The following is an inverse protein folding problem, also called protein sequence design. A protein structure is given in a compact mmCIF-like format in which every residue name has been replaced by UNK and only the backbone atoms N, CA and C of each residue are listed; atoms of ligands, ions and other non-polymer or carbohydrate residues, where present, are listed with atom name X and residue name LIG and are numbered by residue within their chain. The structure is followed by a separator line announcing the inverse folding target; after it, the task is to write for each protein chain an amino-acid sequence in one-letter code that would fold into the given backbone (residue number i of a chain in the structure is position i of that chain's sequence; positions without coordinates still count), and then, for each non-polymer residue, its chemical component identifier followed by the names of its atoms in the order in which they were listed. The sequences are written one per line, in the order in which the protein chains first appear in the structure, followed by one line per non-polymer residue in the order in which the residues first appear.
data_IF_980107148717
#
_entry.id   IF_980107148717
#
_cell.length_a   1.000
_cell.length_b   1.000
_cell.length_c   1.000
_cell.angle_alpha   90.00
_cell.angle_beta   90.00
_cell.angle_gamma   90.00
#
_symmetry.space_group_name_H-M   'P 1'
#
loop_
_entity.id
_entity.type
_entity.pdbx_description
1 polymer ?
#
# COMPACT_ATOMS: atom_id res chain seq x y z
N UNK A 1 21.06 32.41 -0.39
CA UNK A 1 20.37 31.40 0.51
C UNK A 1 20.07 31.81 1.78
N UNK A 2 18.75 31.31 1.87
CA UNK A 2 18.31 31.99 3.19
C UNK A 2 18.29 31.17 4.34
N UNK A 3 18.30 31.11 5.88
CA UNK A 3 18.41 30.61 6.59
C UNK A 3 17.70 29.38 6.85
N UNK A 4 15.98 29.33 6.49
CA UNK A 4 15.38 28.59 6.05
C UNK A 4 16.09 27.15 4.95
N UNK A 5 15.96 27.76 3.72
CA UNK A 5 16.75 27.00 2.67
C UNK A 5 17.44 26.11 3.13
N UNK A 6 18.81 26.43 3.94
CA UNK A 6 19.86 25.80 4.85
C UNK A 6 19.30 24.54 5.25
N UNK A 7 18.32 24.95 6.68
CA UNK A 7 17.45 24.01 7.35
C UNK A 7 16.84 22.53 6.22
N UNK A 8 16.40 23.30 5.16
CA UNK A 8 14.84 22.24 4.27
C UNK A 8 16.60 21.41 3.57
N UNK A 9 17.56 21.74 3.49
CA UNK A 9 18.19 21.21 2.42
C UNK A 9 19.18 20.00 3.42
N UNK A 10 19.39 20.56 4.74
CA UNK A 10 20.27 19.85 5.48
C UNK A 10 19.08 18.42 5.96
N UNK A 11 18.01 19.20 5.82
CA UNK A 11 16.96 17.75 6.29
C UNK A 11 16.89 16.55 4.99
N UNK A 12 17.18 17.33 3.91
CA UNK A 12 17.10 16.22 2.66
C UNK A 12 18.21 15.40 2.58
N UNK A 13 19.44 15.99 3.02
CA UNK A 13 20.35 15.50 2.66
C UNK A 13 20.45 14.16 4.28
N UNK A 14 20.31 14.41 5.57
CA UNK A 14 20.24 13.83 6.32
C UNK A 14 18.86 12.43 6.16
N UNK A 15 18.00 12.79 5.27
CA UNK A 15 17.00 12.03 5.23
C UNK A 15 17.33 11.03 4.32
N UNK A 16 18.36 11.37 3.08
CA UNK A 16 19.18 10.70 1.65
C UNK A 16 20.04 9.17 2.95
N UNK A 17 20.88 9.96 3.30
CA UNK A 17 21.73 9.10 4.41
C UNK A 17 21.09 8.36 5.03
N UNK A 18 19.89 8.96 5.77
CA UNK A 18 19.11 7.61 6.58
C UNK A 18 18.44 6.40 5.39
N UNK A 19 18.30 6.46 4.76
CA UNK A 19 17.71 6.03 3.60
C UNK A 19 18.88 4.76 3.13
N UNK A 20 20.00 5.54 2.69
CA UNK A 20 20.38 4.72 1.98
C UNK A 20 21.24 3.61 3.61
N UNK A 21 21.93 3.79 4.68
CA UNK A 21 21.74 3.72 5.80
C UNK A 21 20.80 2.04 5.93
N UNK A 22 19.13 2.43 6.43
CA UNK A 22 17.88 1.70 6.49
C UNK A 22 17.93 0.86 5.20
N UNK A 23 18.51 1.05 4.21
CA UNK A 23 18.54 0.01 2.38
C UNK A 23 19.64 -0.98 2.88
N UNK A 24 21.00 -0.41 3.29
CA UNK A 24 22.09 -1.43 3.41
C UNK A 24 21.80 -2.32 4.82
N UNK A 25 21.25 -1.88 5.98
CA UNK A 25 20.52 -2.76 7.19
C UNK A 25 19.91 -3.74 6.47
N UNK A 26 18.73 -3.69 5.84
CA UNK A 26 17.66 -4.40 5.25
C UNK A 26 18.23 -5.41 4.42
N UNK A 27 19.02 -4.72 3.55
CA UNK A 27 19.26 -5.88 2.68
C UNK A 27 20.84 -6.62 2.93
N UNK A 28 21.32 -6.35 4.43
CA UNK A 28 22.72 -7.14 5.13
C UNK A 28 21.40 -8.22 5.87
N UNK A 29 20.59 -7.75 6.97
CA UNK A 29 19.40 -8.51 7.37
C UNK A 29 18.83 -10.26 6.48
N UNK A 30 18.52 -8.99 5.22
CA UNK A 30 17.96 -10.45 4.24
C UNK A 30 18.86 -11.30 3.75
N UNK A 31 19.70 -10.86 3.50
CA UNK A 31 21.17 -11.52 3.27
C UNK A 31 21.44 -12.74 3.71
N UNK A 32 21.90 -12.26 5.15
CA UNK A 32 21.92 -12.79 6.83
C UNK A 32 21.38 -14.37 6.85
N UNK A 33 19.83 -14.10 6.41
CA UNK A 33 18.04 -14.84 6.77
C UNK A 33 18.87 -15.54 5.60
N UNK A 34 18.49 -14.80 4.47
CA UNK A 34 18.78 -16.22 2.95
C UNK A 34 19.64 -16.83 3.27
N UNK A 35 21.10 -16.80 3.49
CA UNK A 35 22.39 -17.79 3.65
C UNK A 35 21.99 -18.72 5.18
N UNK A 36 20.82 -18.19 6.04
CA UNK A 36 20.58 -19.03 6.86
C UNK A 36 19.57 -19.95 6.57
N UNK A 37 19.23 -19.99 6.04
CA UNK A 37 17.94 -20.54 5.40
C UNK A 37 18.11 -21.51 4.14
N UNK A 38 19.02 -20.92 3.09
CA UNK A 38 19.58 -21.97 2.20
C UNK A 38 20.77 -22.80 1.77
N UNK A 39 21.43 -22.54 3.20
CA UNK A 39 22.50 -23.80 3.28
C UNK A 39 22.73 -24.17 4.86
N UNK A 40 22.95 -25.90 3.87
CA UNK A 40 22.64 -27.05 5.15
C UNK A 40 23.99 -26.75 5.58
N UNK A 41 24.10 -27.20 7.25
CA UNK A 41 25.22 -26.81 7.61
C UNK A 41 26.31 -27.54 7.20
N UNK A 42 26.48 -28.48 6.02
CA UNK A 42 27.32 -28.81 5.19
C UNK A 42 28.01 -28.25 4.31
N UNK A 43 27.02 -26.97 3.55
CA UNK A 43 27.54 -25.78 2.84
C UNK A 43 28.08 -24.95 3.24
N UNK A 44 28.44 -24.94 4.66
CA UNK A 44 28.80 -23.46 5.06
C UNK A 44 30.70 -23.56 5.15
N UNK A 45 30.79 -24.90 5.37
CA UNK A 45 32.44 -24.96 4.73
C UNK A 45 32.86 -24.79 3.36
N UNK A 46 31.66 -24.89 2.50
CA UNK A 46 31.89 -24.22 1.19
C UNK A 46 31.45 -23.13 0.36
N UNK A 47 30.78 -22.75 1.51
CA UNK A 47 30.75 -21.10 1.26
C UNK A 47 31.88 -20.57 2.01
N UNK A 48 32.62 -20.36 2.91
CA UNK A 48 33.59 -20.30 3.76
C UNK A 48 34.81 -20.29 3.02
N UNK A 49 35.09 -21.38 2.49
CA UNK A 49 35.61 -21.60 1.21
C UNK A 49 35.63 -20.69 -0.17
N UNK A 50 34.55 -19.96 -0.28
CA UNK A 50 34.31 -19.47 -1.58
C UNK A 50 33.91 -18.52 -0.98
N UNK A 51 33.66 -17.78 -0.16
CA UNK A 51 33.39 -16.32 0.54
C UNK A 51 34.95 -15.56 0.05
N UNK A 52 36.12 -15.89 -0.07
CA UNK A 52 36.38 -15.32 -0.36
C UNK A 52 36.73 -14.67 -1.39
N UNK A 53 36.86 -15.83 -2.01
CA UNK A 53 36.90 -15.35 -3.76
C UNK A 53 35.95 -14.56 -4.51
N UNK A 54 34.45 -14.55 -3.72
CA UNK A 54 33.09 -14.01 -4.18
C UNK A 54 33.37 -12.42 -3.62
N UNK A 55 33.79 -12.32 -2.34
CA UNK A 55 34.46 -11.17 -1.82
C UNK A 55 35.56 -10.54 -2.84
N UNK A 56 36.50 -10.69 -3.11
CA UNK A 56 37.81 -10.72 -3.62
C UNK A 56 36.52 -9.82 -5.02
N UNK A 57 36.16 -11.10 -6.19
CA UNK A 57 35.05 -10.84 -7.23
C UNK A 57 34.07 -9.26 -7.00
N UNK A 58 33.97 -9.44 -5.76
CA UNK A 58 33.03 -7.86 -5.40
C UNK A 58 33.78 -6.69 -5.45
N UNK A 59 34.60 -7.10 -4.78
CA UNK A 59 35.96 -5.80 -4.38
C UNK A 59 36.57 -5.32 -6.05
N UNK A 60 36.75 -6.73 -6.61
CA UNK A 60 37.47 -5.92 -8.20
C UNK A 60 36.21 -5.87 -9.35
N UNK A 61 35.19 -5.75 -9.01
CA UNK A 61 34.07 -5.48 -9.56
C UNK A 61 34.05 -3.75 -9.40
N UNK A 62 34.39 -2.88 -10.55
CA UNK A 62 33.93 -1.33 -10.64
C UNK A 62 32.79 -1.31 -10.00
N UNK A 63 32.41 -0.14 -8.49
CA UNK A 63 31.70 0.34 -8.54
C UNK A 63 30.26 0.54 -9.28
N UNK A 64 30.41 1.18 -10.39
CA UNK A 64 29.28 1.30 -11.26
C UNK A 64 28.37 -0.06 -11.41
N UNK A 65 28.93 -1.19 -11.40
CA UNK A 65 27.92 -2.12 -12.05
C UNK A 65 27.06 -2.94 -10.76
N UNK A 66 27.47 -2.63 -9.74
CA UNK A 66 26.62 -3.10 -8.42
C UNK A 66 25.15 -1.89 -8.39
N UNK A 67 25.79 -0.76 -9.18
CA UNK A 67 24.86 0.53 -8.82
C UNK A 67 23.95 0.18 -10.25
N UNK A 68 24.64 0.06 -11.32
CA UNK A 68 23.62 -0.39 -12.44
C UNK A 68 22.65 -1.61 -12.10
N UNK A 69 22.62 -2.84 -11.62
CA UNK A 69 21.76 -3.35 -11.31
C UNK A 69 21.25 -3.22 -10.29
N UNK A 70 21.53 -2.31 -9.57
CA UNK A 70 20.26 -1.53 -8.35
C UNK A 70 19.26 -0.59 -8.89
N UNK A 71 20.05 -0.24 -10.01
CA UNK A 71 18.94 0.61 -10.69
C UNK A 71 17.81 0.03 -11.28
N UNK A 72 18.56 -0.97 -12.46
CA UNK A 72 17.88 -2.03 -13.27
C UNK A 72 16.96 -2.65 -12.43
N UNK A 73 17.00 -2.90 -11.44
CA UNK A 73 15.83 -3.58 -10.25
C UNK A 73 14.91 -2.76 -9.83
N UNK A 74 15.04 -1.88 -9.23
CA UNK A 74 14.46 -0.61 -9.15
C UNK A 74 13.46 -0.34 -10.52
N UNK A 75 13.65 -0.30 -11.52
CA UNK A 75 13.00 -0.01 -12.93
C UNK A 75 12.17 -1.26 -12.91
N UNK A 76 12.51 -2.47 -12.65
CA UNK A 76 11.72 -3.08 -12.81
C UNK A 76 10.53 -3.28 -11.94
N UNK A 77 10.98 -3.03 -10.77
CA UNK A 77 10.24 -2.72 -9.25
C UNK A 77 8.93 -1.73 -9.95
N UNK A 78 9.05 -0.73 -10.31
CA UNK A 78 8.52 0.28 -10.57
C UNK A 78 7.75 0.21 -12.18
N UNK A 79 8.54 -0.51 -13.14
CA UNK A 79 7.53 -1.53 -13.59
C UNK A 79 6.77 -2.42 -13.88
N UNK A 80 6.81 -3.01 -12.83
CA UNK A 80 5.69 -3.87 -12.39
C UNK A 80 4.68 -3.21 -11.48
N UNK A 81 5.18 -2.18 -10.93
CA UNK A 81 3.74 -1.74 -9.94
C UNK A 81 3.71 -0.95 -10.53
N UNK A 82 3.93 0.13 -11.74
CA UNK A 82 3.25 1.31 -12.65
C UNK A 82 1.91 0.23 -12.72
N UNK A 83 0.98 0.96 -11.90
CA UNK A 83 -0.54 0.73 -11.77
C UNK A 83 -0.94 1.01 -13.42
N UNK A 84 -1.72 -0.07 -14.36
CA UNK A 84 -1.67 -0.06 -15.79
C UNK A 84 -3.25 0.13 -15.79
N UNK A 85 -2.78 1.74 -15.98
CA UNK A 85 -4.21 2.55 -16.27
C UNK A 85 -4.19 2.49 -17.72
N UNK A 86 -4.72 1.29 -18.15
CA UNK A 86 -5.55 0.93 -18.81
C UNK A 86 -6.61 2.17 -19.18
N UNK A 87 -6.35 3.44 -19.66
CA UNK A 87 -7.35 4.15 -19.87
C UNK A 87 -7.55 3.47 -21.39
N UNK A 88 -8.78 2.44 -21.43
CA UNK A 88 -9.26 2.32 -22.22
C UNK A 88 -10.36 3.67 -22.98
N UNK A 89 -9.41 5.08 -23.66
CA UNK A 89 -10.80 5.23 -24.74
C UNK A 89 -10.92 4.35 -25.35
N UNK A 90 -12.24 3.98 -24.76
CA UNK A 90 -13.34 2.89 -25.45
C UNK A 90 -13.60 4.55 -26.50
N UNK A 91 -12.73 4.14 -27.95
CA UNK A 91 -13.07 4.93 -28.97
C UNK A 91 -14.68 5.01 -29.52
N UNK A 92 -15.47 6.53 -29.94
CA UNK A 92 -16.61 6.30 -30.27
C UNK A 92 -17.20 5.09 -31.32
N UNK A 93 -16.16 5.10 -31.83
CA UNK A 93 -16.68 3.61 -33.09
C UNK A 93 -16.73 2.31 -32.53
N UNK A 94 -16.11 2.24 -31.01
CA UNK A 94 -16.33 0.71 -30.44
C UNK A 94 -17.14 0.89 -29.71
N UNK A 95 -17.89 1.98 -29.17
CA UNK A 95 -18.90 1.67 -27.97
C UNK A 95 -20.03 2.16 -28.96
N UNK A 96 -20.02 2.16 -30.16
CA UNK A 96 -21.35 2.02 -31.09
C UNK A 96 -21.60 0.73 -32.22
N UNK A 97 -20.23 0.05 -31.97
CA UNK A 97 -20.29 -1.37 -32.31
C UNK A 97 -20.60 -2.03 -31.30
N UNK A 98 -21.16 -2.10 -30.01
CA UNK A 98 -21.15 -2.82 -28.72
C UNK A 98 -22.55 -1.81 -28.75
N UNK A 99 -23.74 -1.17 -29.77
CA UNK A 99 -25.12 -0.40 -29.69
C UNK A 99 -25.48 0.71 -28.47
N UNK A 100 -24.48 1.02 -27.75
CA UNK A 100 -24.35 1.87 -26.88
C UNK A 100 -24.28 3.08 -27.67
N UNK A 101 -25.74 3.61 -26.80
CA UNK A 101 -26.14 4.82 -28.40
C UNK A 101 -25.39 6.15 -27.42
N UNK A 102 -24.24 6.37 -28.85
CA UNK A 102 -23.42 7.99 -28.27
C UNK A 102 -24.05 9.17 -29.03
N UNK A 103 -24.98 9.99 -27.97
CA UNK A 103 -25.64 10.97 -28.03
C UNK A 103 -24.87 11.79 -28.87
N UNK A 104 -24.58 12.62 -29.69
CA UNK A 104 -24.09 13.82 -30.47
C UNK A 104 -24.14 15.32 -29.65
N UNK A 105 -24.89 15.30 -28.59
CA UNK A 105 -25.03 16.43 -27.48
C UNK A 105 -23.70 16.81 -26.91
N UNK A 106 -23.37 17.84 -26.87
CA UNK A 106 -23.08 18.58 -25.33
C UNK A 106 -22.60 17.69 -24.11
N UNK A 107 -21.80 17.11 -24.40
CA UNK A 107 -20.88 15.84 -22.50
C UNK A 107 -21.08 16.61 -21.45
N UNK A 108 -22.85 16.00 -21.16
CA UNK A 108 -22.63 16.82 -19.62
C UNK A 108 -21.40 16.09 -19.22
N UNK A 109 -20.96 16.85 -18.30
CA UNK A 109 -19.76 16.41 -17.42
C UNK A 109 -20.63 16.20 -16.08
N UNK A 110 -20.58 15.07 -16.35
CA UNK A 110 -21.28 14.13 -15.28
C UNK A 110 -21.71 14.64 -13.97
N UNK A 111 -22.90 14.46 -13.74
CA UNK A 111 -23.72 14.60 -12.12
C UNK A 111 -22.68 14.04 -11.14
N UNK A 112 -22.58 14.48 -10.21
CA UNK A 112 -21.35 13.49 -9.26
C UNK A 112 -22.14 12.47 -9.38
N UNK A 113 -20.88 11.29 -9.80
CA UNK A 113 -21.69 9.61 -9.91
C UNK A 113 -21.78 9.44 -8.52
N UNK A 114 -22.78 9.10 -7.63
CA UNK A 114 -22.52 8.27 -5.76
C UNK A 114 -21.73 7.42 -6.14
N UNK A 115 -20.83 7.59 -5.42
CA UNK A 115 -20.01 6.21 -4.80
C UNK A 115 -19.95 5.63 -3.35
N UNK A 116 -20.69 4.19 -3.30
CA UNK A 116 -20.90 4.03 -2.05
C UNK A 116 -20.18 2.67 -1.29
N UNK A 117 -19.59 2.28 -0.50
CA UNK A 117 -19.17 1.13 0.09
C UNK A 117 -19.82 0.54 1.20
N UNK A 118 -20.67 -0.65 1.64
CA UNK A 118 -21.48 -0.64 2.60
C UNK A 118 -20.40 -2.13 3.05
N UNK A 119 -19.81 -1.91 4.30
CA UNK A 119 -19.46 -3.35 5.05
C UNK A 119 -20.34 -3.80 5.96
N UNK A 120 -20.18 -5.37 6.63
CA UNK A 120 -20.83 -5.53 7.53
C UNK A 120 -19.22 -6.44 8.36
N UNK A 121 -18.98 -5.82 9.70
CA UNK A 121 -18.10 -6.55 10.18
C UNK A 121 -18.62 -7.80 11.45
N UNK A 122 -18.32 -8.73 11.13
CA UNK A 122 -18.51 -9.59 12.09
C UNK A 122 -17.89 -9.76 13.43
N UNK A 123 -18.18 -10.16 14.41
CA UNK A 123 -17.52 -9.99 15.75
C UNK A 123 -16.46 -11.29 15.57
N UNK A 124 -15.09 -10.99 15.95
CA UNK A 124 -13.77 -12.05 15.97
C UNK A 124 -13.55 -12.30 14.22
N UNK A 125 -14.07 -11.71 13.14
CA UNK A 125 -13.94 -12.09 11.62
C UNK A 125 -13.01 -11.28 11.36
N UNK A 126 -11.61 -11.42 10.93
CA UNK A 126 -10.82 -10.08 10.04
C UNK A 126 -11.29 -9.83 8.92
N UNK A 127 -12.33 -10.03 8.34
CA UNK A 127 -12.53 -9.85 7.19
C UNK A 127 -13.72 -9.80 7.06
N UNK A 128 -14.42 -8.14 6.67
CA UNK A 128 -15.69 -8.00 6.56
C UNK A 128 -16.23 -8.38 5.23
N UNK A 129 -17.73 -9.15 5.50
CA UNK A 129 -18.69 -9.33 4.29
C UNK A 129 -18.87 -8.24 3.89
N UNK A 130 -19.20 -8.13 2.68
CA UNK A 130 -19.51 -6.70 1.71
C UNK A 130 -21.08 -6.80 1.59
N UNK A 131 -21.32 -5.85 1.82
CA UNK A 131 -23.11 -5.59 1.87
C UNK A 131 -23.61 -5.20 0.80
N UNK A 132 -23.28 -3.78 0.04
CA UNK A 132 -23.28 -3.40 -1.26
C UNK A 132 -21.85 -2.31 -1.48
N UNK A 133 -22.08 -1.78 -3.44
CA UNK A 133 -20.81 -1.44 -3.87
C UNK A 133 -21.51 -0.67 -4.75
N UNK A 134 -21.50 0.69 -4.88
CA UNK A 134 -21.70 1.63 -6.07
C UNK A 134 -20.39 2.03 -6.72
N UNK A 135 -19.75 2.12 -7.99
CA UNK A 135 -18.80 2.81 -8.55
C UNK A 135 -17.95 2.73 -7.83
N UNK A 136 -17.13 1.47 -7.20
CA UNK A 136 -15.98 1.12 -6.77
C UNK A 136 -14.84 0.07 -7.58
N UNK A 137 -14.04 -0.12 -7.21
CA UNK A 137 -12.77 -1.03 -7.91
C UNK A 137 -12.51 -2.05 -7.65
N UNK A 138 -11.61 -1.72 -5.75
CA UNK A 138 -11.29 -2.37 -4.71
C UNK A 138 -11.37 -2.00 -3.50
N UNK A 139 -11.51 -2.95 -2.20
CA UNK A 139 -11.71 -2.47 -0.67
C UNK A 139 -10.59 -3.03 -0.19
N UNK A 140 -9.73 -2.71 0.50
CA UNK A 140 -8.77 -3.57 1.51
C UNK A 140 -9.25 -3.34 2.64
N UNK A 141 -9.01 -4.42 3.69
CA UNK A 141 -9.33 -4.11 5.23
C UNK A 141 -8.16 -4.70 5.62
N UNK A 142 -6.93 -3.96 6.57
CA UNK A 142 -5.89 -4.10 7.32
C UNK A 142 -6.28 -3.85 8.71
N UNK A 143 -6.54 -5.12 9.15
CA UNK A 143 -6.38 -5.05 10.92
C UNK A 143 -5.11 -5.70 12.01
N UNK A 144 -4.87 -4.65 12.16
CA UNK A 144 -3.81 -4.76 13.17
C UNK A 144 -4.15 -4.91 14.89
N UNK A 145 -3.18 -5.99 15.14
CA UNK A 145 -3.39 -6.51 16.66
C UNK A 145 -2.81 -6.60 17.42
N UNK A 146 -2.45 -5.34 18.58
CA UNK A 146 -1.27 -5.05 19.39
C UNK A 146 -1.85 -6.50 20.12
N UNK A 147 -0.76 -7.56 20.88
CA UNK A 147 -0.83 -8.24 22.10
C UNK A 147 0.02 -7.99 23.03
N UNK A 148 -0.27 -8.18 24.26
CA UNK A 148 0.63 -8.11 25.14
C UNK A 148 0.69 -9.60 26.12
N UNK A 149 2.11 -9.99 26.87
CA UNK A 149 1.28 -10.95 27.67
C UNK A 149 1.86 -10.63 29.20
N UNK A 150 0.27 -11.19 30.15
CA UNK A 150 0.11 -11.01 31.17
C UNK A 150 1.21 -11.81 32.16
N UNK A 151 1.29 -11.36 33.47
CA UNK A 151 2.22 -11.81 34.48
C UNK A 151 2.24 -13.13 34.48
N UNK A 152 1.20 -14.00 33.96
CA UNK A 152 0.88 -15.65 34.22
C UNK A 152 1.38 -15.91 32.74
N UNK A 153 1.72 -15.29 31.84
CA UNK A 153 2.00 -16.02 30.27
C UNK A 153 1.11 -15.83 29.16
N UNK A 154 -0.11 -15.29 29.48
CA UNK A 154 -1.34 -15.77 28.87
C UNK A 154 -1.27 -14.56 27.65
N UNK A 155 -1.24 -14.64 26.52
CA UNK A 155 -1.43 -13.81 25.35
C UNK A 155 -2.83 -13.10 25.71
N UNK A 156 -2.94 -11.40 25.83
CA UNK A 156 -4.15 -10.94 25.45
C UNK A 156 -4.25 -9.83 24.58
N UNK A 157 -5.10 -9.72 24.25
CA UNK A 157 -5.00 -8.44 22.76
C UNK A 157 -5.31 -7.14 23.70
N UNK A 158 -4.12 -6.26 23.46
CA UNK A 158 -4.56 -5.07 24.35
C UNK A 158 -4.67 -3.74 23.06
N UNK A 159 -4.87 -4.32 22.01
CA UNK A 159 -5.85 -2.90 21.50
C UNK A 159 -6.00 -3.87 19.48
N UNK A 160 -6.85 -3.11 18.73
CA UNK A 160 -7.09 -3.89 17.82
C UNK A 160 -7.17 -2.48 16.80
N UNK A 161 -6.37 -2.35 16.03
CA UNK A 161 -6.85 -1.05 14.75
C UNK A 161 -7.09 -1.58 13.51
N UNK A 162 -7.80 -1.17 12.48
CA UNK A 162 -8.46 -2.09 11.68
C UNK A 162 -8.33 -0.37 10.17
N UNK A 163 -7.50 -0.30 9.94
CA UNK A 163 -7.58 0.70 8.33
C UNK A 163 -8.20 -0.21 6.94
N UNK A 164 -8.78 0.75 7.07
CA UNK A 164 -9.87 0.24 5.35
C UNK A 164 -9.57 1.52 3.93
N UNK A 165 -8.66 0.91 3.22
CA UNK A 165 -8.88 1.59 1.69
C UNK A 165 -10.25 1.29 1.06
N UNK A 166 -10.17 2.16 0.37
CA UNK A 166 -11.07 1.86 -0.32
C UNK A 166 -10.81 2.59 -2.02
N UNK A 167 -10.85 1.55 -2.82
CA UNK A 167 -10.04 2.42 -4.52
C UNK A 167 -11.12 2.26 -5.40
N UNK A 168 -11.58 3.77 -5.88
CA UNK A 168 -12.68 4.02 -7.38
C UNK A 168 -11.49 3.86 -8.48
N UNK A 169 -12.67 3.36 -9.55
CA UNK A 169 -12.33 2.39 -10.58
C UNK A 169 -12.00 3.76 -11.61
N UNK A 170 -13.28 4.98 -11.74
CA UNK A 170 -13.09 6.22 -11.91
C UNK A 170 -12.76 6.87 -10.70
N UNK A 171 -11.82 8.06 -11.79
CA UNK A 171 -11.93 9.40 -10.48
C UNK A 171 -13.31 10.10 -9.93
N UNK A 172 -13.78 9.83 -8.92
CA UNK A 172 -14.49 10.83 -8.12
C UNK A 172 -14.26 11.85 -7.58
N UNK A 173 -15.06 13.66 -7.77
CA UNK A 173 -14.56 14.32 -7.25
C UNK A 173 -15.78 14.43 -6.05
N UNK A 174 -14.79 13.89 -5.18
CA UNK A 174 -14.97 13.46 -3.52
C UNK A 174 -14.77 15.04 -3.08
N UNK A 175 -15.93 15.21 -2.83
CA UNK A 175 -15.68 16.87 -1.92
C UNK A 175 -15.65 16.30 -0.51
N UNK A 176 -16.66 15.60 0.00
CA UNK A 176 -16.95 15.12 1.07
C UNK A 176 -16.63 13.44 1.20
N UNK A 177 -16.18 13.19 2.59
CA UNK A 177 -16.45 11.66 2.92
C UNK A 177 -17.19 11.43 3.86
N UNK A 178 -18.65 10.87 4.13
CA UNK A 178 -19.29 10.10 5.53
C UNK A 178 -18.87 8.75 5.41
N UNK A 179 -18.86 8.42 7.13
CA UNK A 179 -18.07 7.30 7.30
C UNK A 179 -19.53 6.80 8.03
N UNK A 180 -20.42 6.10 7.84
CA UNK A 180 -21.43 5.86 9.13
C UNK A 180 -21.03 4.73 9.92
N UNK A 181 -21.15 4.49 11.16
CA UNK A 181 -20.25 3.70 11.88
C UNK A 181 -21.77 3.75 13.17
N UNK A 182 -21.58 2.21 14.02
CA UNK A 182 -22.46 2.50 15.06
C UNK A 182 -21.53 2.99 16.56
N UNK A 183 -22.73 3.75 17.21
CA UNK A 183 -22.10 4.18 18.46
C UNK A 183 -21.15 4.01 19.25
N UNK A 184 -20.11 4.85 19.53
CA UNK A 184 -18.91 4.72 20.42
C UNK A 184 -17.85 3.85 19.32
N UNK A 185 -17.83 3.44 18.09
CA UNK A 185 -17.04 2.99 17.51
C UNK A 185 -16.38 4.51 17.10
N UNK A 186 -14.84 4.87 17.29
CA UNK A 186 -14.22 6.00 16.88
C UNK A 186 -13.64 5.21 15.74
N UNK A 187 -13.55 6.70 14.61
CA UNK A 187 -12.80 6.66 13.41
C UNK A 187 -12.07 7.59 12.84
N UNK A 188 -11.06 8.08 11.59
CA UNK A 188 -10.42 8.75 11.63
C UNK A 188 -10.29 9.18 9.91
N UNK A 189 -10.73 9.59 9.21
CA UNK A 189 -10.11 9.66 7.92
C UNK A 189 -8.66 10.25 7.47
N UNK A 190 -8.28 9.29 7.25
CA UNK A 190 -6.30 9.32 7.29
C UNK A 190 -5.88 10.36 5.94
N UNK A 191 -6.53 9.34 4.92
CA UNK A 191 -6.48 10.59 3.36
C UNK A 191 -7.48 10.45 2.65
N UNK A 192 -8.15 11.05 1.81
CA UNK A 192 -8.58 11.06 0.69
C UNK A 192 -8.66 11.95 -0.64
N UNK A 193 -9.09 11.28 -1.64
CA UNK A 193 -8.62 11.86 -3.02
C UNK A 193 -9.47 11.34 -4.15
N UNK A 194 -9.30 11.74 -5.45
CA UNK A 194 -10.42 11.24 -6.57
C UNK A 194 -10.09 9.96 -6.71
N UNK A 195 -9.13 9.13 -6.38
CA UNK A 195 -9.06 7.39 -6.71
C UNK A 195 -9.35 6.77 -5.29
N UNK A 196 -9.13 7.16 -4.01
CA UNK A 196 -9.18 6.56 -2.93
C UNK A 196 -9.51 7.25 -1.52
N UNK A 197 -9.80 6.31 -0.93
CA UNK A 197 -10.37 6.87 0.48
C UNK A 197 -9.54 6.05 1.66
N UNK A 198 -8.62 6.47 3.12
CA UNK A 198 -8.61 5.60 3.89
C UNK A 198 -9.32 6.06 5.09
N UNK A 199 -9.98 5.42 5.43
CA UNK A 199 -10.26 5.11 6.91
C UNK A 199 -9.49 4.37 7.97
N UNK A 200 -9.83 4.82 9.17
CA UNK A 200 -9.05 4.21 10.29
C UNK A 200 -10.00 4.03 11.86
N UNK A 201 -10.33 2.84 11.63
CA UNK A 201 -11.52 2.60 13.36
C UNK A 201 -10.16 1.85 14.43
N UNK A 202 -9.98 2.83 15.11
CA UNK A 202 -9.61 2.72 16.35
C UNK A 202 -10.12 1.44 17.22
N UNK A 203 -10.77 0.90 17.26
CA UNK A 203 -11.16 -0.53 17.94
C UNK A 203 -11.97 -0.82 16.11
N UNK A 204 -11.78 -2.36 16.46
CA UNK A 204 -12.31 -3.70 15.60
C UNK A 204 -14.19 -3.37 15.24
N UNK A 205 -14.75 -2.74 14.01
CA UNK A 205 -15.71 -3.09 14.02
C UNK A 205 -16.34 -4.43 14.69
N UNK A 206 -16.82 -4.73 15.65
CA UNK A 206 -17.54 -6.00 15.67
C UNK A 206 -19.40 -5.39 15.53
N UNK A 207 -20.22 -6.57 15.30
CA UNK A 207 -21.11 -6.35 14.43
C UNK A 207 -22.12 -5.35 14.17
N UNK A 208 -20.88 -4.35 13.34
CA UNK A 208 -21.26 -3.11 12.90
C UNK A 208 -21.58 -3.18 11.65
N UNK A 209 -22.09 -2.28 10.61
CA UNK A 209 -22.65 -1.92 9.47
C UNK A 209 -21.18 -0.54 9.33
N UNK A 210 -20.53 -0.46 8.55
CA UNK A 210 -19.50 0.35 8.34
C UNK A 210 -20.19 0.58 6.14
N UNK A 211 -20.71 2.71 6.71
CA UNK A 211 -20.76 2.91 5.29
C UNK A 211 -19.63 3.80 4.84
N UNK A 212 -19.36 3.95 3.78
CA UNK A 212 -18.27 4.70 3.07
C UNK A 212 -19.12 5.62 2.05
N UNK A 213 -19.77 7.02 1.94
CA UNK A 213 -20.37 7.37 1.05
C UNK A 213 -19.45 8.33 0.62
N UNK A 214 -19.07 8.74 -0.82
CA UNK A 214 -18.51 10.02 -1.38
C UNK A 214 -19.57 11.17 -2.31
N UNK A 215 -19.29 11.96 -2.02
CA UNK A 215 -20.49 13.29 -3.43
C UNK A 215 -19.69 14.14 -2.93
#
# INVERSE_FOLDING_TARGET
MTPSEKKTLLARVIGWLLSVIFFMWTGFTFLMDWVGRSTALEDFQQLQERLPAILEWLYQTPWYVPAGLAALLSAVVIWLNRPQHRISTITTDEARRLGLDVPGGTVDVGGAQKTSLRLFYRDGDTTPDLVSQENLFRYYSLTFLTKGVREDGEEITMGTTTALWVMYDKPVTAANVRVRVPAGLGYEIKDFGPRHVIVLFLRMPSNATVEVETY
#
